data_IF_022094644126
#
_entry.id   IF_022094644126
#
_cell.length_a   1.000
_cell.length_b   1.000
_cell.length_c   1.000
_cell.angle_alpha   90.00
_cell.angle_beta   90.00
_cell.angle_gamma   90.00
#
_symmetry.space_group_name_H-M   'P 1'
#
loop_
_entity.id
_entity.type
_entity.pdbx_description
1 polymer ?
#
# COMPACT_ATOMS: atom_id res chain seq x y z
N UNK A 1 -34.55 -12.82 25.71
CA UNK A 1 -34.74 -11.73 24.14
C UNK A 1 -33.18 -10.96 24.08
N UNK A 2 -32.24 -10.54 24.54
CA UNK A 2 -31.06 -9.72 24.35
C UNK A 2 -30.12 -10.73 23.85
N UNK A 3 -29.82 -12.14 23.89
CA UNK A 3 -28.85 -11.93 23.36
C UNK A 3 -28.78 -12.74 21.74
N UNK A 4 -29.77 -13.43 21.15
CA UNK A 4 -29.67 -13.67 19.90
C UNK A 4 -29.72 -12.18 18.97
N UNK A 5 -30.84 -11.26 19.58
CA UNK A 5 -30.44 -9.72 18.84
C UNK A 5 -28.95 -9.46 18.48
N UNK A 6 -27.89 -9.50 19.86
CA UNK A 6 -26.84 -9.23 19.66
C UNK A 6 -25.77 -9.81 19.12
N UNK A 7 -26.24 -11.20 19.21
CA UNK A 7 -25.69 -11.99 18.08
C UNK A 7 -25.95 -11.81 16.07
N UNK A 8 -26.88 -11.63 16.47
CA UNK A 8 -27.39 -11.10 14.98
C UNK A 8 -26.94 -9.69 14.53
N UNK A 9 -26.72 -8.71 15.11
CA UNK A 9 -25.81 -7.43 14.92
C UNK A 9 -24.47 -7.92 15.03
N UNK A 10 -23.75 -8.70 15.72
CA UNK A 10 -22.19 -8.69 15.90
C UNK A 10 -22.15 -9.50 14.15
N UNK A 11 -22.83 -10.71 13.77
CA UNK A 11 -22.54 -11.09 12.60
C UNK A 11 -22.62 -10.94 11.38
N UNK A 12 -23.67 -9.32 11.33
CA UNK A 12 -23.97 -8.57 10.37
C UNK A 12 -22.48 -7.49 10.42
N UNK A 13 -22.29 -7.11 11.45
CA UNK A 13 -21.08 -6.30 11.47
C UNK A 13 -19.84 -7.18 10.95
N UNK A 14 -19.57 -8.05 11.76
CA UNK A 14 -18.63 -9.12 11.25
C UNK A 14 -18.39 -9.07 9.77
N UNK A 15 -19.37 -9.67 8.72
CA UNK A 15 -20.05 -9.77 7.66
C UNK A 15 -19.66 -8.35 6.58
N UNK A 16 -19.73 -7.27 7.50
CA UNK A 16 -19.52 -6.09 6.39
C UNK A 16 -18.27 -5.74 6.69
N UNK A 17 -17.26 -5.88 7.59
CA UNK A 17 -16.27 -5.56 7.84
C UNK A 17 -14.99 -6.58 6.82
N UNK A 18 -15.80 -7.69 6.54
CA UNK A 18 -14.89 -8.74 5.73
C UNK A 18 -15.31 -8.53 4.45
N UNK A 19 -16.23 -8.13 3.99
CA UNK A 19 -16.85 -7.27 2.95
C UNK A 19 -15.75 -5.87 2.19
N UNK A 20 -15.74 -5.16 3.20
CA UNK A 20 -14.71 -3.63 3.44
C UNK A 20 -13.33 -4.19 3.02
N UNK A 21 -12.76 -5.09 4.46
CA UNK A 21 -11.06 -5.24 3.97
C UNK A 21 -11.44 -5.72 2.71
N UNK A 22 -11.88 -7.31 2.09
CA UNK A 22 -11.86 -7.37 0.69
C UNK A 22 -11.25 -6.23 -0.37
N UNK A 23 -12.24 -5.06 -0.09
CA UNK A 23 -12.38 -4.21 -1.08
C UNK A 23 -11.43 -3.41 -1.00
N UNK A 24 -10.10 -3.63 -0.29
CA UNK A 24 -9.22 -2.55 -0.02
C UNK A 24 -7.77 -3.02 0.32
N UNK A 25 -7.29 -4.10 -0.22
CA UNK A 25 -5.53 -3.86 -0.36
C UNK A 25 -4.75 -2.97 -1.27
N UNK A 26 -5.85 -2.68 -2.09
CA UNK A 26 -4.93 -1.78 -2.89
C UNK A 26 -4.53 -0.12 -2.69
N UNK A 27 -4.69 0.59 -1.98
CA UNK A 27 -4.03 1.00 -1.62
C UNK A 27 -2.84 1.69 -0.98
N UNK A 28 -2.33 0.40 0.00
CA UNK A 28 -1.18 0.31 0.43
C UNK A 28 -0.01 0.31 -0.34
N UNK A 29 -0.21 0.00 -1.34
CA UNK A 29 1.10 -0.64 -2.31
C UNK A 29 1.65 0.26 -3.21
N UNK A 30 0.72 1.39 -3.31
CA UNK A 30 0.88 2.46 -4.93
C UNK A 30 1.74 3.52 -4.37
N UNK A 31 2.36 3.51 -3.09
CA UNK A 31 3.05 4.28 -2.90
C UNK A 31 4.76 4.23 -2.69
N UNK A 32 4.47 2.56 -2.72
CA UNK A 32 6.24 2.13 -2.86
C UNK A 32 6.56 2.00 -4.49
N UNK A 33 5.93 1.76 -5.62
CA UNK A 33 6.24 1.47 -6.60
C UNK A 33 6.43 2.78 -7.95
N UNK A 34 6.18 3.84 -7.60
CA UNK A 34 6.25 5.13 -8.52
C UNK A 34 7.09 5.96 -7.91
N UNK A 35 7.66 6.02 -6.67
CA UNK A 35 8.62 7.30 -6.23
C UNK A 35 10.02 6.40 -7.09
N UNK A 36 10.78 6.80 -7.93
CA UNK A 36 12.20 7.19 -8.62
C UNK A 36 12.61 8.43 -8.17
N UNK A 37 13.91 8.01 -7.50
CA UNK A 37 15.01 9.25 -7.28
C UNK A 37 15.03 10.15 -8.49
N UNK A 38 15.15 11.06 -7.49
CA UNK A 38 15.73 12.50 -8.64
C UNK A 38 16.91 12.50 -8.73
N UNK A 39 17.23 13.19 -9.98
CA UNK A 39 18.67 13.75 -10.35
C UNK A 39 19.48 14.29 -8.83
N UNK A 40 20.50 13.34 -8.41
CA UNK A 40 21.49 14.43 -7.55
C UNK A 40 21.06 14.02 -6.26
N UNK A 41 20.56 13.09 -6.42
CA UNK A 41 20.22 11.72 -4.90
C UNK A 41 21.06 10.76 -4.89
N UNK A 42 21.00 10.20 -3.86
CA UNK A 42 21.92 8.74 -3.74
C UNK A 42 20.75 7.78 -4.30
N UNK A 43 21.86 6.93 -4.79
CA UNK A 43 21.05 5.59 -5.49
C UNK A 43 21.57 4.04 -5.09
N UNK A 44 21.39 2.88 -5.25
CA UNK A 44 21.85 1.84 -4.73
C UNK A 44 21.34 1.32 -6.67
N UNK A 45 20.57 1.39 -7.03
CA UNK A 45 20.78 0.71 -8.66
C UNK A 45 20.24 1.47 -9.57
N UNK A 46 20.48 1.56 -10.80
CA UNK A 46 20.52 2.50 -11.94
C UNK A 46 18.79 2.39 -11.68
N UNK A 47 17.76 1.34 -11.99
CA UNK A 47 16.28 1.22 -11.49
C UNK A 47 15.53 2.04 -10.45
N UNK A 48 16.52 2.63 -9.59
CA UNK A 48 15.95 3.37 -8.74
C UNK A 48 16.01 4.48 -9.29
N UNK A 49 16.68 5.32 -10.03
CA UNK A 49 17.01 6.67 -10.61
C UNK A 49 15.88 6.86 -11.98
N UNK A 50 15.06 8.07 -11.94
CA UNK A 50 14.18 8.26 -12.97
C UNK A 50 14.21 7.89 -14.22
N UNK A 51 15.44 8.49 -14.46
CA UNK A 51 16.10 8.20 -15.87
C UNK A 51 16.76 7.15 -15.73
N UNK A 52 17.04 5.85 -15.20
CA UNK A 52 17.32 4.69 -15.38
C UNK A 52 19.01 4.75 -15.34
N UNK A 53 19.54 5.76 -14.24
CA UNK A 53 20.96 6.22 -14.36
C UNK A 53 21.61 6.45 -12.97
N UNK A 54 22.80 5.73 -12.46
CA UNK A 54 22.97 5.71 -11.13
C UNK A 54 24.56 5.75 -10.72
N UNK A 55 25.39 6.99 -11.03
CA UNK A 55 26.23 7.44 -11.08
C UNK A 55 27.10 7.70 -10.39
N UNK A 56 28.19 6.97 -9.78
CA UNK A 56 29.13 7.57 -8.91
C UNK A 56 28.27 7.54 -7.11
N UNK A 57 27.17 6.65 -7.21
CA UNK A 57 26.11 6.17 -6.05
C UNK A 57 24.92 7.83 -6.26
N UNK A 58 24.84 8.81 -7.25
CA UNK A 58 23.93 9.38 -7.40
C UNK A 58 23.41 9.21 -8.70
N UNK A 59 22.18 9.71 -8.73
CA UNK A 59 20.85 9.98 -10.01
C UNK A 59 21.32 10.93 -10.82
N UNK A 60 21.53 10.53 -12.19
CA UNK A 60 22.00 11.68 -13.37
C UNK A 60 20.74 12.43 -13.85
#
# INVERSE_FOLDING_TARGET
MGFAKQFFFLAVLLSAAVMCSMAEPAQERLIESIACIQKGLPCMEHSDCCRGVCEALFCQ
#
